data_IF_652064894976
#
_entry.id   IF_652064894976
#
_cell.length_a   1.000
_cell.length_b   1.000
_cell.length_c   1.000
_cell.angle_alpha   90.00
_cell.angle_beta   90.00
_cell.angle_gamma   90.00
#
_symmetry.space_group_name_H-M   'P 1'
#
loop_
_entity.id
_entity.type
_entity.pdbx_description
1 polymer ?
#
# COMPACT_ATOMS: atom_id res chain seq x y z
N UNK A 1 -4.99 -48.48 -16.28
CA UNK A 1 -4.20 -47.35 -15.88
C UNK A 1 -4.88 -46.36 -15.19
N UNK A 2 -5.21 -46.49 -13.94
CA UNK A 2 -6.53 -46.56 -13.01
C UNK A 2 -6.61 -44.76 -13.17
N UNK A 3 -7.91 -44.35 -13.54
CA UNK A 3 -8.62 -43.18 -13.22
C UNK A 3 -8.28 -42.48 -11.78
N UNK A 4 -7.71 -41.48 -11.70
CA UNK A 4 -7.93 -40.87 -10.03
C UNK A 4 -9.12 -39.78 -10.35
N UNK A 5 -10.24 -40.12 -9.96
CA UNK A 5 -11.68 -39.59 -10.00
C UNK A 5 -10.94 -38.78 -8.64
N UNK A 6 -11.25 -37.06 -9.24
CA UNK A 6 -11.62 -36.40 -8.11
C UNK A 6 -12.46 -36.15 -6.99
N UNK A 7 -12.55 -36.80 -5.98
CA UNK A 7 -13.86 -36.76 -5.10
C UNK A 7 -14.36 -35.10 -5.21
N UNK A 8 -15.24 -35.01 -5.85
CA UNK A 8 -16.04 -33.62 -5.74
C UNK A 8 -16.94 -34.46 -4.19
N UNK A 9 -16.25 -33.74 -3.04
CA UNK A 9 -16.66 -34.02 -1.65
C UNK A 9 -17.65 -32.72 -1.52
N UNK A 10 -19.45 -33.39 -1.71
CA UNK A 10 -20.43 -32.17 -1.32
C UNK A 10 -20.52 -31.99 0.30
N UNK A 11 -20.08 -30.35 0.07
CA UNK A 11 -19.90 -29.65 1.48
C UNK A 11 -21.43 -29.60 2.03
N UNK A 12 -22.55 -30.60 2.28
CA UNK A 12 -23.52 -30.11 3.29
C UNK A 12 -23.63 -30.29 4.45
N UNK A 13 -22.95 -29.58 5.40
CA UNK A 13 -24.09 -29.15 6.44
C UNK A 13 -23.21 -29.88 7.91
N UNK A 14 -22.20 -30.31 7.93
CA UNK A 14 -20.93 -31.20 9.36
C UNK A 14 -19.78 -30.27 9.34
N UNK A 15 -20.18 -29.10 10.17
CA UNK A 15 -18.91 -28.20 11.12
C UNK A 15 -17.83 -29.17 11.55
N UNK A 16 -16.95 -30.12 10.52
CA UNK A 16 -15.80 -30.62 10.89
C UNK A 16 -14.53 -29.50 10.98
N UNK A 17 -13.46 -29.71 12.23
CA UNK A 17 -12.95 -28.21 12.38
C UNK A 17 -11.65 -28.35 11.12
N UNK A 18 -11.25 -29.23 10.82
CA UNK A 18 -10.65 -29.54 9.62
C UNK A 18 -10.98 -28.65 8.20
N UNK A 19 -12.49 -28.51 7.87
CA UNK A 19 -13.10 -27.62 7.22
C UNK A 19 -12.68 -25.84 7.38
N UNK A 20 -13.15 -25.72 8.54
CA UNK A 20 -12.86 -24.32 9.04
C UNK A 20 -11.40 -23.75 8.85
N UNK A 21 -10.31 -25.00 9.11
CA UNK A 21 -9.09 -24.54 9.37
C UNK A 21 -8.69 -24.49 7.52
N UNK A 22 -9.02 -25.37 6.61
CA UNK A 22 -9.06 -24.90 5.57
C UNK A 22 -9.42 -24.00 4.80
N UNK A 23 -10.48 -23.33 4.94
CA UNK A 23 -11.27 -22.20 4.77
C UNK A 23 -10.29 -20.41 5.27
N UNK A 24 -10.16 -21.22 6.38
CA UNK A 24 -9.17 -19.86 6.90
C UNK A 24 -7.75 -19.75 6.25
N UNK A 25 -7.09 -21.11 6.14
CA UNK A 25 -5.92 -21.43 4.98
C UNK A 25 -5.97 -20.25 3.51
N UNK A 26 -7.24 -20.90 2.86
CA UNK A 26 -7.69 -19.80 1.66
C UNK A 26 -7.69 -18.68 2.01
N UNK A 27 -8.52 -18.13 2.97
CA UNK A 27 -8.74 -16.16 3.06
C UNK A 27 -7.73 -15.67 3.73
N UNK A 28 -6.41 -16.37 4.35
CA UNK A 28 -4.98 -15.86 4.52
C UNK A 28 -4.13 -15.76 3.32
N UNK A 29 -4.39 -16.68 2.23
CA UNK A 29 -4.06 -16.88 1.13
C UNK A 29 -4.21 -15.91 0.14
N UNK A 30 -5.37 -15.31 0.11
CA UNK A 30 -6.16 -14.20 -0.66
C UNK A 30 -5.72 -12.82 0.67
N UNK A 31 -5.60 -12.61 0.78
CA UNK A 31 -5.31 -11.58 2.03
C UNK A 31 -3.70 -11.25 1.87
N UNK A 32 -3.19 -12.22 1.30
CA UNK A 32 -0.92 -12.46 1.29
C UNK A 32 -1.05 -11.85 -0.28
N UNK A 33 -1.92 -12.47 -1.01
CA UNK A 33 -2.00 -12.02 -2.33
C UNK A 33 -2.12 -10.48 -3.06
N UNK A 34 -3.72 -10.22 -1.71
CA UNK A 34 -4.06 -8.47 -2.17
C UNK A 34 -2.94 -7.78 -1.29
N UNK A 35 -2.48 -8.02 -0.50
CA UNK A 35 -1.48 -6.91 0.23
C UNK A 35 -0.39 -6.83 -0.82
N UNK A 36 0.24 -8.14 -1.29
CA UNK A 36 1.24 -8.10 -2.28
C UNK A 36 1.36 -7.38 -3.61
N UNK A 37 -0.13 -7.23 -4.09
CA UNK A 37 -0.59 -6.44 -5.12
C UNK A 37 -1.09 -4.75 -5.18
N UNK A 38 -0.93 -4.43 -3.66
CA UNK A 38 -1.02 -3.13 -2.80
C UNK A 38 0.30 -2.80 -2.71
N UNK A 39 1.04 -3.55 -2.70
CA UNK A 39 2.52 -3.09 -1.80
C UNK A 39 2.53 -3.12 -0.33
N UNK A 40 1.66 -3.94 0.21
CA UNK A 40 1.52 -4.01 1.86
C UNK A 40 2.36 -4.95 2.35
N UNK A 41 2.47 -5.16 3.74
CA UNK A 41 3.46 -6.21 3.76
C UNK A 41 2.34 -7.00 4.79
N UNK A 42 2.12 -8.00 5.45
CA UNK A 42 1.60 -9.13 6.27
C UNK A 42 2.84 -8.93 7.32
N UNK A 43 2.32 -8.27 8.72
CA UNK A 43 3.46 -8.40 9.81
C UNK A 43 2.92 -8.88 10.60
N UNK A 44 1.54 -9.63 11.09
CA UNK A 44 1.52 -10.57 12.04
C UNK A 44 0.18 -11.56 11.63
N UNK A 45 0.33 -12.92 11.85
CA UNK A 45 -0.33 -14.02 11.55
C UNK A 45 -1.15 -14.72 13.01
N UNK A 46 -2.31 -14.97 13.39
CA UNK A 46 -2.82 -14.88 14.43
C UNK A 46 -3.49 -16.65 13.50
N UNK A 47 -4.17 -17.45 14.41
CA UNK A 47 -5.48 -18.32 13.91
C UNK A 47 -6.01 -18.22 13.15
N UNK A 48 -7.12 -16.77 13.76
CA UNK A 48 -8.68 -16.61 13.04
C UNK A 48 -8.07 -15.02 12.24
N UNK A 49 -6.91 -14.58 12.80
CA UNK A 49 -6.67 -13.08 12.14
C UNK A 49 -5.32 -12.55 11.47
N UNK A 50 -5.24 -11.18 10.92
CA UNK A 50 -3.41 -11.53 10.60
C UNK A 50 -3.75 -9.55 10.76
N UNK A 51 -2.02 -9.42 10.84
CA UNK A 51 -2.20 -8.22 10.77
C UNK A 51 -1.55 -7.40 9.24
N UNK A 52 -2.01 -6.47 8.93
CA UNK A 52 -1.66 -5.99 7.59
C UNK A 52 -0.83 -4.47 7.54
N UNK A 53 0.54 -4.17 7.13
CA UNK A 53 0.82 -2.56 7.14
C UNK A 53 0.43 -2.64 5.37
N UNK A 54 0.39 -1.32 5.24
CA UNK A 54 0.36 -0.57 4.59
C UNK A 54 0.68 0.72 4.16
N UNK A 55 1.74 1.22 3.77
CA UNK A 55 2.29 2.82 3.52
C UNK A 55 1.99 3.21 1.62
N UNK A 56 0.91 3.78 1.83
CA UNK A 56 0.28 4.85 0.76
C UNK A 56 -0.35 6.05 0.14
N UNK A 57 -0.45 6.51 -0.64
CA UNK A 57 -1.21 8.16 -0.69
C UNK A 57 -2.93 7.39 -0.31
N UNK A 58 -3.65 8.24 -0.07
CA UNK A 58 -4.51 7.56 0.64
C UNK A 58 -5.69 7.73 0.08
N UNK A 59 -6.02 7.72 -1.43
CA UNK A 59 -6.96 7.43 -2.27
C UNK A 59 -6.00 5.55 -2.25
N UNK A 60 -4.92 5.39 -2.09
CA UNK A 60 -5.17 3.77 -2.37
C UNK A 60 -5.05 3.24 -1.37
N UNK A 61 -4.90 3.32 0.16
CA UNK A 61 -5.26 2.94 1.08
C UNK A 61 -7.05 2.89 1.38
N UNK A 62 -7.63 3.98 0.76
CA UNK A 62 -8.92 3.77 1.11
C UNK A 62 -9.61 2.17 -0.46
N UNK A 63 -8.92 2.65 -1.08
CA UNK A 63 -9.22 1.45 -2.34
C UNK A 63 -8.79 -0.24 -1.52
N UNK A 64 -8.02 -0.03 -0.52
CA UNK A 64 -7.53 -1.12 -0.16
C UNK A 64 -8.22 -1.76 1.20
N UNK A 65 -8.83 -0.83 1.88
CA UNK A 65 -10.18 -0.95 2.76
C UNK A 65 -11.32 -1.63 2.03
N UNK A 66 -11.62 -0.72 0.66
CA UNK A 66 -12.81 -1.48 -0.16
C UNK A 66 -12.91 -2.90 -0.57
N UNK A 67 -11.67 -3.24 -0.97
CA UNK A 67 -11.45 -4.66 -1.46
C UNK A 67 -11.59 -5.64 0.07
N UNK A 68 -10.72 -5.15 0.90
CA UNK A 68 -10.93 -5.99 2.25
C UNK A 68 -11.75 -6.08 3.22
N UNK A 69 -13.11 -5.31 3.33
CA UNK A 69 -14.26 -5.28 3.69
C UNK A 69 -15.28 -6.65 4.03
N UNK A 70 -15.23 -7.73 2.86
CA UNK A 70 -15.80 -8.74 2.97
C UNK A 70 -14.88 -9.34 3.72
N UNK A 71 -13.55 -9.29 4.05
CA UNK A 71 -12.82 -10.37 4.73
C UNK A 71 -13.06 -10.17 6.29
N UNK A 72 -13.89 -8.83 6.59
CA UNK A 72 -13.89 -8.91 7.79
C UNK A 72 -12.46 -7.83 8.53
N UNK A 73 -13.09 -6.23 8.62
CA UNK A 73 -11.35 -5.63 9.39
C UNK A 73 -12.14 -5.45 11.19
N UNK A 74 -11.20 -6.24 11.75
CA UNK A 74 -11.78 -6.08 13.01
C UNK A 74 -11.38 -4.51 13.42
N UNK A 75 -10.14 -4.67 13.36
CA UNK A 75 -9.57 -2.92 13.95
C UNK A 75 -8.68 -2.68 12.56
N UNK A 76 -8.82 -1.14 12.85
CA UNK A 76 -8.03 -0.40 11.41
C UNK A 76 -7.29 0.87 11.85
N UNK A 77 -6.34 1.19 12.14
CA UNK A 77 -4.82 2.24 12.19
C UNK A 77 -4.74 3.05 11.58
N UNK A 78 -4.82 4.08 10.97
CA UNK A 78 -4.57 4.90 10.32
C UNK A 78 -3.59 6.42 10.64
N UNK A 79 -2.53 7.18 10.72
CA UNK A 79 -1.85 7.85 11.33
C UNK A 79 -1.87 9.12 10.42
N UNK A 80 -2.89 9.39 9.34
CA UNK A 80 -3.13 10.54 8.33
C UNK A 80 -1.67 10.73 7.44
N UNK A 81 -1.94 11.99 6.98
CA UNK A 81 -1.01 12.55 6.10
C UNK A 81 0.16 13.00 6.72
N UNK A 82 1.98 12.44 6.41
CA UNK A 82 2.50 12.84 7.47
C UNK A 82 3.50 13.10 6.43
N UNK A 83 4.44 14.28 6.61
CA UNK A 83 5.15 14.70 5.48
C UNK A 83 6.50 15.54 6.10
N UNK A 84 7.38 14.84 5.90
CA UNK A 84 9.21 15.15 6.52
C UNK A 84 10.07 15.87 5.21
N UNK A 85 10.79 17.07 5.10
CA UNK A 85 11.31 18.14 4.71
C UNK A 85 12.63 16.81 3.84
N UNK A 86 13.13 16.59 2.98
CA UNK A 86 13.86 15.21 2.58
C UNK A 86 15.23 16.10 2.98
N UNK A 87 15.31 17.18 3.27
CA UNK A 87 16.89 17.81 3.57
C UNK A 87 16.16 19.18 4.64
N UNK A 88 17.03 19.01 5.83
CA UNK A 88 17.44 21.02 6.68
C UNK A 88 17.28 21.49 5.46
N UNK A 89 17.02 22.90 4.82
CA UNK A 89 17.32 23.62 4.39
C UNK A 89 17.71 24.27 5.50
N UNK A 90 19.29 24.05 5.88
CA UNK A 90 19.67 24.96 7.10
C UNK A 90 19.41 26.33 6.92
N UNK A 91 18.14 26.84 7.39
CA UNK A 91 17.74 28.07 7.12
C UNK A 91 18.61 29.34 8.05
N UNK A 92 20.04 29.37 7.60
CA UNK A 92 21.14 29.94 7.83
C UNK A 92 21.17 31.30 6.81
N UNK A 93 20.80 30.92 5.65
CA UNK A 93 20.40 31.66 4.15
C UNK A 93 18.97 32.16 3.42
N UNK A 94 18.08 32.30 4.24
CA UNK A 94 16.71 32.56 4.04
C UNK A 94 16.26 33.67 5.10
N UNK A 95 17.35 34.66 3.91
CA UNK A 95 16.81 36.37 4.35
C UNK A 95 17.01 36.32 2.53
N UNK A 96 17.42 36.00 1.81
CA UNK A 96 16.96 37.19 0.50
C UNK A 96 16.30 36.46 -0.54
N UNK A 97 15.23 35.44 -0.45
CA UNK A 97 14.18 34.79 -1.81
C UNK A 97 12.92 35.52 -1.17
N UNK A 98 12.25 37.15 -0.86
CA UNK A 98 11.09 37.08 -0.47
C UNK A 98 11.03 38.67 -1.31
N UNK A 99 11.75 38.76 -2.21
CA UNK A 99 11.78 40.02 -2.89
C UNK A 99 12.54 39.85 -4.40
N UNK A 100 11.45 39.35 -5.35
CA UNK A 100 11.67 39.73 -6.81
C UNK A 100 10.73 38.40 -7.46
N UNK A 101 9.07 38.84 -6.98
CA UNK A 101 8.79 38.52 -7.90
C UNK A 101 8.08 39.99 -8.71
N UNK A 102 8.24 39.91 -10.05
CA UNK A 102 7.92 41.63 -10.86
C UNK A 102 9.08 41.89 -11.05
N UNK A 103 9.85 41.83 -12.19
CA UNK A 103 10.46 42.55 -13.34
C UNK A 103 11.65 41.86 -14.67
N UNK A 104 10.94 42.32 -15.62
CA UNK A 104 11.42 42.27 -16.98
C UNK A 104 12.32 41.00 -17.52
N UNK A 105 12.16 40.17 -18.72
CA UNK A 105 12.12 39.19 -19.42
C UNK A 105 13.34 40.12 -20.14
N UNK A 106 14.75 40.50 -19.53
CA UNK A 106 16.20 40.89 -20.19
C UNK A 106 16.62 39.44 -21.43
N UNK A 107 16.93 40.12 -22.52
CA UNK A 107 17.64 39.26 -23.59
C UNK A 107 18.76 38.40 -22.58
N UNK A 108 18.78 37.07 -22.72
CA UNK A 108 19.74 36.17 -22.80
C UNK A 108 20.52 36.19 -23.87
N UNK A 109 22.27 36.80 -23.53
CA UNK A 109 23.10 36.85 -24.23
C UNK A 109 23.54 35.72 -24.97
N UNK A 110 23.54 34.94 -25.97
CA UNK A 110 23.81 34.04 -26.74
C UNK A 110 24.94 33.38 -26.94
N UNK A 111 26.40 34.55 -26.75
CA UNK A 111 27.60 34.63 -27.55
C UNK A 111 28.69 34.00 -26.15
N UNK A 112 28.26 33.51 -25.07
CA UNK A 112 28.71 32.59 -23.86
C UNK A 112 28.47 31.06 -23.71
N UNK A 113 27.57 30.49 -24.74
CA UNK A 113 27.33 29.15 -24.98
C UNK A 113 28.79 28.31 -25.19
N UNK A 114 29.61 27.59 -24.80
CA UNK A 114 30.43 26.93 -25.24
C UNK A 114 30.18 25.97 -26.87
N UNK A 115 30.85 25.95 -27.69
CA UNK A 115 30.13 25.00 -28.72
C UNK A 115 30.69 23.46 -28.40
N UNK A 116 29.59 22.88 -29.24
CA UNK A 116 29.54 21.26 -28.64
C UNK A 116 31.11 20.56 -28.92
#
# INVERSE_FOLDING_TARGET
RELAEEEQVDLSAAETPYVQVVESSKRLSYIRNLATMFGARVVDVGADCCIVELCAKSERVDAFMKIAAPFGILEAARSGRMAMSRAAKLSLFEEVASETAETDIAETDLSHLPPS
#
